data_IF_168738744375
#
_entry.id   IF_168738744375
#
_cell.length_a   1.000
_cell.length_b   1.000
_cell.length_c   1.000
_cell.angle_alpha   90.00
_cell.angle_beta   90.00
_cell.angle_gamma   90.00
#
_symmetry.space_group_name_H-M   'P 1'
#
loop_
_entity.id
_entity.type
_entity.pdbx_description
1 polymer ?
#
# COMPACT_ATOMS: atom_id res chain seq x y z
N UNK A 1 6.47 -8.34 6.65
CA UNK A 1 6.11 -9.54 5.93
C UNK A 1 5.99 -9.04 4.44
N UNK A 2 5.47 -9.93 3.55
CA UNK A 2 5.85 -9.62 2.29
C UNK A 2 4.87 -10.72 1.32
N UNK A 3 4.25 -10.67 0.45
CA UNK A 3 3.62 -11.21 -0.87
C UNK A 3 4.27 -11.69 -2.15
N UNK A 4 4.67 -12.92 -2.33
CA UNK A 4 4.96 -13.28 -4.01
C UNK A 4 3.87 -13.96 -4.24
N UNK A 5 3.67 -14.22 -5.78
CA UNK A 5 2.90 -14.97 -6.26
C UNK A 5 3.05 -14.82 -7.63
N UNK A 6 3.19 -16.32 -8.16
CA UNK A 6 3.23 -16.76 -9.55
C UNK A 6 2.43 -16.59 -10.33
N UNK A 7 1.58 -16.00 -10.14
CA UNK A 7 0.25 -15.60 -10.61
C UNK A 7 -0.48 -14.41 -10.54
N UNK A 8 -1.26 -13.58 -11.28
CA UNK A 8 -1.64 -12.49 -11.38
C UNK A 8 -0.58 -11.60 -12.01
N UNK A 9 -1.12 -10.21 -11.96
CA UNK A 9 -0.36 -8.58 -12.68
C UNK A 9 -0.99 -7.36 -11.29
N UNK A 10 0.32 -6.62 -11.65
CA UNK A 10 0.99 -5.39 -10.97
C UNK A 10 -0.86 -4.72 -10.45
N UNK A 11 -1.92 -5.00 -11.37
CA UNK A 11 -2.94 -4.38 -11.05
C UNK A 11 -4.44 -4.94 -10.70
N UNK A 12 -3.90 -6.29 -10.23
CA UNK A 12 -4.91 -7.38 -9.89
C UNK A 12 -5.00 -6.68 -8.11
N UNK A 13 -6.78 -7.58 -8.14
CA UNK A 13 -6.90 -7.37 -6.57
C UNK A 13 -6.06 -7.53 -5.89
N UNK A 14 -4.93 -8.85 -5.93
CA UNK A 14 -4.04 -8.71 -4.35
C UNK A 14 -3.14 -7.65 -4.38
N UNK A 15 -2.65 -7.46 -5.85
CA UNK A 15 -1.49 -6.53 -5.73
C UNK A 15 -2.58 -5.08 -5.01
N UNK A 16 -2.94 -4.92 -5.37
CA UNK A 16 -3.72 -3.31 -4.91
C UNK A 16 -4.23 -3.65 -3.25
N UNK A 17 -4.65 -4.60 -2.82
CA UNK A 17 -4.84 -4.92 -1.45
C UNK A 17 -3.82 -4.66 -0.62
N UNK A 18 -2.38 -6.08 -1.00
CA UNK A 18 -1.27 -5.32 -0.51
C UNK A 18 -0.57 -4.32 -0.56
N UNK A 19 -0.91 -3.21 -1.37
CA UNK A 19 -0.34 -2.13 -1.43
C UNK A 19 -0.79 -0.60 -0.60
N UNK A 20 -2.53 -1.45 -0.66
CA UNK A 20 -2.92 -0.32 0.42
C UNK A 20 -3.09 -0.67 1.96
N UNK A 21 -2.34 -2.14 2.24
CA UNK A 21 -2.12 -2.58 3.63
C UNK A 21 -0.70 -2.12 4.15
N UNK A 22 0.54 -1.58 3.00
CA UNK A 22 1.73 -1.21 3.56
C UNK A 22 2.53 -2.80 3.39
N UNK A 23 2.18 -3.91 2.47
CA UNK A 23 2.65 -5.01 2.44
C UNK A 23 3.38 -5.06 0.94
N UNK A 24 4.52 -5.25 1.34
CA UNK A 24 5.47 -5.30 -0.28
C UNK A 24 4.79 -6.59 -0.85
N UNK A 25 4.51 -6.53 -2.38
CA UNK A 25 4.14 -7.51 -3.12
C UNK A 25 4.89 -8.07 -4.23
N UNK A 26 5.59 -8.81 -5.18
CA UNK A 26 5.61 -8.75 -6.21
C UNK A 26 4.56 -9.95 -6.58
N UNK A 27 4.00 -9.95 -8.09
CA UNK A 27 3.42 -10.85 -8.82
C UNK A 27 3.67 -11.04 -9.71
N UNK A 28 3.41 -12.55 -10.45
CA UNK A 28 3.52 -12.77 -11.70
C UNK A 28 4.80 -13.26 -11.83
N UNK A 29 5.96 -13.85 -10.86
CA UNK A 29 7.20 -14.28 -10.57
C UNK A 29 6.97 -15.79 -11.16
N UNK A 30 7.67 -16.03 -12.48
CA UNK A 30 7.58 -17.69 -13.46
C UNK A 30 8.36 -18.53 -13.04
N UNK A 31 9.67 -18.08 -12.12
CA UNK A 31 10.63 -18.97 -11.98
C UNK A 31 10.94 -19.10 -10.38
N UNK A 32 9.90 -19.09 -9.22
CA UNK A 32 10.38 -19.40 -8.21
C UNK A 32 10.09 -20.48 -7.64
N UNK A 33 11.71 -21.27 -6.86
CA UNK A 33 11.69 -22.71 -6.55
C UNK A 33 10.67 -22.96 -5.53
N UNK A 34 9.64 -23.04 -5.30
CA UNK A 34 8.81 -23.51 -4.45
C UNK A 34 8.89 -24.52 -2.96
N UNK A 35 9.42 -25.52 -3.93
CA UNK A 35 9.73 -26.71 -3.14
C UNK A 35 11.31 -26.17 -1.94
N UNK A 36 11.68 -25.38 -2.22
CA UNK A 36 13.33 -25.17 -1.84
C UNK A 36 13.21 -23.86 -1.16
N UNK A 37 11.81 -23.29 -0.61
CA UNK A 37 11.83 -22.29 0.02
C UNK A 37 11.39 -22.12 1.11
N UNK A 38 11.29 -23.43 1.79
CA UNK A 38 11.03 -23.89 3.14
C UNK A 38 12.12 -23.28 4.34
N UNK A 39 12.02 -22.28 5.09
CA UNK A 39 13.47 -22.13 6.07
C UNK A 39 14.28 -21.30 5.38
N UNK A 40 13.96 -20.94 3.60
CA UNK A 40 14.89 -19.89 3.05
C UNK A 40 14.63 -18.74 4.18
N UNK A 41 15.51 -17.47 3.83
CA UNK A 41 15.67 -16.05 3.78
C UNK A 41 15.37 -15.77 2.32
N UNK A 42 14.08 -14.59 2.37
CA UNK A 42 13.91 -14.22 1.48
C UNK A 42 13.53 -12.49 1.58
N UNK A 43 14.12 -11.87 0.40
CA UNK A 43 14.09 -10.35 0.01
C UNK A 43 13.01 -10.08 -0.55
N UNK A 44 11.81 -9.74 -0.54
CA UNK A 44 11.10 -8.89 -1.63
C UNK A 44 10.88 -7.37 -2.13
N UNK A 45 11.22 -7.22 -3.03
CA UNK A 45 11.80 -5.83 -3.89
C UNK A 45 10.66 -6.00 -4.39
N UNK A 46 9.54 -5.10 -3.88
CA UNK A 46 8.59 -4.31 -4.23
C UNK A 46 8.20 -2.97 -5.38
N UNK A 47 9.63 -2.42 -5.20
CA UNK A 47 9.85 -1.07 -5.77
C UNK A 47 10.68 -2.18 -7.40
N UNK A 48 11.37 -3.23 -7.35
CA UNK A 48 11.53 -3.43 -8.60
C UNK A 48 10.93 -4.68 -9.29
N UNK A 49 10.79 -4.89 -8.37
CA UNK A 49 9.31 -6.48 -8.51
C UNK A 49 10.16 -7.83 -8.77
N UNK A 50 11.16 -8.12 -7.43
CA UNK A 50 12.26 -8.96 -8.00
C UNK A 50 12.11 -9.60 -6.32
N UNK A 51 12.54 -10.75 -6.51
CA UNK A 51 12.52 -11.89 -5.47
C UNK A 51 13.90 -12.20 -4.80
N UNK A 52 14.96 -12.19 -4.18
CA UNK A 52 15.72 -12.42 -3.71
C UNK A 52 16.11 -13.97 -2.58
N UNK A 53 16.13 -15.15 -3.15
CA UNK A 53 16.40 -15.94 -2.37
C UNK A 53 17.84 -16.66 -1.61
N UNK A 54 17.85 -16.60 -0.62
CA UNK A 54 19.07 -17.09 0.34
C UNK A 54 19.92 -16.14 -0.28
N UNK A 55 19.69 -14.54 -0.34
CA UNK A 55 20.58 -12.96 -0.39
C UNK A 55 21.92 -13.16 0.34
N UNK A 56 23.19 -13.06 0.32
CA UNK A 56 24.07 -12.60 0.71
C UNK A 56 23.88 -11.27 1.54
N UNK A 57 25.14 -11.64 2.13
CA UNK A 57 25.26 -10.48 3.63
C UNK A 57 24.77 -9.35 2.93
N UNK A 58 26.11 -8.70 2.34
CA UNK A 58 25.64 -7.66 1.54
C UNK A 58 24.89 -6.68 0.76
N UNK A 59 23.97 -7.89 0.46
CA UNK A 59 22.55 -7.27 0.17
C UNK A 59 21.21 -6.88 1.20
N UNK A 60 22.00 -8.17 2.22
CA UNK A 60 20.68 -7.85 2.91
C UNK A 60 20.98 -6.82 3.93
N UNK A 61 22.24 -5.78 4.11
CA UNK A 61 22.78 -5.05 4.55
C UNK A 61 22.78 -3.71 3.84
N UNK A 62 22.91 -4.06 2.68
CA UNK A 62 21.59 -2.87 1.33
C UNK A 62 20.54 -2.35 1.71
N UNK A 63 19.71 -3.75 2.21
CA UNK A 63 18.24 -3.37 2.11
C UNK A 63 18.16 -3.09 2.81
N UNK A 64 18.47 -3.33 4.28
CA UNK A 64 17.84 -2.45 5.86
C UNK A 64 19.01 -1.41 5.47
N UNK A 65 20.02 -0.46 5.15
CA UNK A 65 20.04 0.67 4.76
C UNK A 65 19.14 1.02 3.82
N UNK A 66 18.81 0.90 2.91
CA UNK A 66 17.35 1.17 2.26
C UNK A 66 16.60 1.60 3.28
N UNK A 67 15.78 0.91 3.91
CA UNK A 67 14.41 0.76 4.47
C UNK A 67 14.69 2.05 5.62
N UNK A 68 15.94 1.81 6.40
CA UNK A 68 16.41 3.35 7.47
C UNK A 68 16.41 4.59 6.74
N UNK A 69 16.52 4.51 5.47
CA UNK A 69 16.53 5.75 4.47
C UNK A 69 15.10 6.54 4.18
N UNK A 70 14.28 4.82 3.72
CA UNK A 70 13.13 5.23 3.69
C UNK A 70 12.26 5.95 4.72
N UNK A 71 12.56 5.18 6.11
CA UNK A 71 11.83 5.58 6.95
C UNK A 71 12.76 7.35 7.48
N UNK A 72 13.81 7.35 7.62
CA UNK A 72 13.99 8.88 7.99
C UNK A 72 13.42 9.52 7.09
N UNK A 73 13.41 9.70 5.72
CA UNK A 73 12.36 10.29 4.96
C UNK A 73 11.18 10.55 4.85
N UNK A 74 10.49 9.27 5.64
CA UNK A 74 9.13 9.70 5.95
C UNK A 74 8.76 10.23 7.38
N UNK A 75 9.97 10.34 8.47
CA UNK A 75 9.88 11.17 9.32
C UNK A 75 10.11 12.87 8.86
N UNK A 76 10.84 12.89 8.23
CA UNK A 76 11.10 14.16 7.43
C UNK A 76 9.65 14.75 7.08
N UNK A 77 9.15 14.10 6.06
CA UNK A 77 8.03 14.14 5.53
C UNK A 77 6.54 14.10 6.36
N UNK A 78 6.79 13.59 7.62
CA UNK A 78 5.78 13.37 8.33
C UNK A 78 4.95 14.58 8.63
N UNK A 79 5.97 15.60 8.88
CA UNK A 79 4.96 17.13 9.67
C UNK A 79 4.43 17.93 7.99
N UNK A 80 4.92 18.03 6.85
CA UNK A 80 4.60 17.82 5.69
C UNK A 80 3.01 17.59 5.19
N UNK A 81 2.77 16.39 5.44
CA UNK A 81 1.34 15.58 5.76
C UNK A 81 0.23 16.45 6.18
N UNK A 82 0.47 17.44 7.16
CA UNK A 82 -0.59 18.68 7.84
C UNK A 82 -0.80 20.41 7.21
N UNK A 83 0.20 20.29 6.39
CA UNK A 83 0.55 21.24 5.58
C UNK A 83 -0.69 21.26 4.76
N UNK A 84 -1.05 22.85 4.51
CA UNK A 84 -2.12 23.52 3.20
C UNK A 84 -1.51 22.81 1.76
N UNK A 85 -1.60 22.31 0.77
CA UNK A 85 -1.16 21.99 -0.81
C UNK A 85 -1.23 23.55 -1.05
N UNK A 86 0.07 24.55 -1.16
CA UNK A 86 0.04 25.43 -1.69
C UNK A 86 0.89 25.48 -2.45
N UNK A 87 1.14 26.15 -3.94
CA UNK A 87 2.56 26.15 -4.97
C UNK A 87 2.93 27.29 -4.47
N UNK A 88 4.32 27.10 -5.20
CA UNK A 88 5.45 28.46 -4.75
C UNK A 88 4.96 29.82 -4.69
N UNK A 89 3.77 29.89 -5.94
CA UNK A 89 3.21 31.53 -6.22
C UNK A 89 2.16 31.36 -5.58
N UNK A 90 1.17 30.73 -4.56
CA UNK A 90 0.43 30.91 -3.44
C UNK A 90 -0.80 30.10 -3.84
N UNK A 91 -0.85 29.40 -5.32
CA UNK A 91 -2.08 28.96 -4.94
C UNK A 91 -2.63 27.62 -4.12
N UNK A 92 -3.98 27.67 -3.86
CA UNK A 92 -4.25 26.72 -3.51
C UNK A 92 -4.57 25.24 -3.97
N UNK A 93 -4.00 24.10 -4.16
CA UNK A 93 -4.49 22.92 -4.68
C UNK A 93 -5.08 21.35 -3.43
N UNK A 94 -6.41 21.50 -3.79
CA UNK A 94 -6.80 20.89 -3.07
C UNK A 94 -6.15 19.00 -3.45
N UNK A 95 -5.79 18.01 -2.20
CA UNK A 95 -5.32 17.17 -2.56
C UNK A 95 -6.58 15.99 -2.11
N UNK A 96 -6.73 14.96 -2.65
CA UNK A 96 -7.57 14.08 -2.57
C UNK A 96 -6.90 12.84 -2.33
N UNK A 97 -7.49 11.97 -1.57
CA UNK A 97 -7.19 11.01 -1.28
C UNK A 97 -8.63 9.47 -1.98
N UNK A 98 -7.86 8.93 -2.69
CA UNK A 98 -8.60 7.94 -3.36
C UNK A 98 -9.04 6.35 -2.54
N UNK A 99 -9.52 6.25 -2.12
CA UNK A 99 -9.88 5.03 -0.88
C UNK A 99 -10.99 4.48 -1.54
N UNK A 100 -10.83 3.06 -1.15
CA UNK A 100 -11.76 1.90 -1.50
C UNK A 100 -11.93 0.87 -0.06
N UNK A 101 -10.58 1.36 1.18
CA UNK A 101 -10.69 0.92 2.48
C UNK A 101 -11.04 1.69 3.35
N UNK A 102 -11.43 1.05 4.31
CA UNK A 102 -11.48 1.68 6.07
C UNK A 102 -10.71 2.15 6.41
N UNK A 103 -9.74 1.17 6.09
CA UNK A 103 -7.90 1.75 7.06
C UNK A 103 -7.04 3.30 6.28
N UNK A 104 -7.48 3.17 5.32
CA UNK A 104 -7.08 4.59 4.29
C UNK A 104 -7.54 6.10 4.51
N UNK A 105 -9.05 5.51 4.90
CA UNK A 105 -9.77 6.59 5.53
C UNK A 105 -9.08 7.61 6.97
N UNK A 106 -8.72 6.30 7.64
CA UNK A 106 -8.20 6.60 9.07
C UNK A 106 -6.65 7.03 8.46
N UNK A 107 -5.92 6.97 7.90
CA UNK A 107 -4.63 7.21 7.63
C UNK A 107 -4.84 8.65 7.34
N UNK A 108 -6.00 8.89 6.00
CA UNK A 108 -5.87 10.30 5.13
C UNK A 108 -6.41 11.37 6.68
N UNK A 109 -7.22 10.74 7.77
CA UNK A 109 -7.70 11.63 9.08
C UNK A 109 -6.35 12.61 9.15
N UNK A 110 -5.52 12.15 9.52
CA UNK A 110 -4.06 12.09 9.93
C UNK A 110 -3.60 13.57 9.49
N UNK A 111 -3.89 13.30 7.94
CA UNK A 111 -3.01 14.51 7.01
C UNK A 111 -4.29 15.65 6.70
N UNK A 112 -3.70 16.57 5.76
CA UNK A 112 -4.56 17.70 5.20
C UNK A 112 -5.34 17.04 3.69
N UNK A 113 -5.16 16.30 3.42
CA UNK A 113 -6.35 15.83 2.69
C UNK A 113 -7.97 15.50 2.36
N UNK A 114 -8.46 15.87 1.51
CA UNK A 114 -9.87 15.59 1.49
C UNK A 114 -9.94 14.14 1.07
N UNK A 115 -10.99 13.80 1.42
CA UNK A 115 -11.31 12.17 1.36
C UNK A 115 -12.54 12.16 0.03
N UNK A 116 -12.09 11.30 -0.96
CA UNK A 116 -13.18 11.44 -2.14
C UNK A 116 -13.38 9.69 -1.92
N UNK A 117 -14.71 9.51 -1.37
CA UNK A 117 -15.22 8.00 -0.77
C UNK A 117 -15.50 7.57 -2.52
N UNK A 118 -14.40 6.75 -2.64
CA UNK A 118 -14.92 5.53 -4.25
C UNK A 118 -14.85 4.30 -2.89
N UNK A 119 -15.73 3.65 -2.87
CA UNK A 119 -16.18 2.12 -2.37
C UNK A 119 -16.11 1.45 -3.76
N UNK A 120 -14.49 0.63 -4.02
CA UNK A 120 -14.88 -0.13 -4.86
C UNK A 120 -15.75 -1.27 -3.78
N UNK A 121 -17.16 -1.68 -4.46
CA UNK A 121 -18.07 -2.61 -4.38
C UNK A 121 -17.07 -4.20 -4.18
N UNK A 122 -16.12 -4.43 -4.30
CA UNK A 122 -15.20 -5.77 -4.20
C UNK A 122 -14.79 -5.81 -3.05
N UNK A 123 -14.10 -4.45 -2.17
CA UNK A 123 -13.53 -4.86 -0.98
C UNK A 123 -14.60 -4.85 0.42
N UNK A 124 -15.58 -4.28 -0.04
CA UNK A 124 -16.54 -4.62 0.84
C UNK A 124 -16.81 -6.14 0.82
N UNK A 125 -16.87 -6.95 -0.65
CA UNK A 125 -17.24 -8.40 -0.33
C UNK A 125 -15.88 -9.18 -0.07
N UNK A 126 -14.97 -8.90 0.48
CA UNK A 126 -13.40 -9.56 0.31
C UNK A 126 -13.57 -9.10 1.79
N UNK A 127 -14.09 -8.49 2.71
CA UNK A 127 -13.71 -8.19 4.06
C UNK A 127 -15.25 -8.43 4.88
N UNK A 128 -16.25 -8.86 4.45
CA UNK A 128 -17.70 -9.05 4.48
C UNK A 128 -17.90 -10.64 4.66
N UNK A 129 -18.61 -11.08 5.39
CA UNK A 129 -19.37 -12.61 5.57
C UNK A 129 -20.67 -12.57 4.85
N UNK A 130 -21.01 -11.69 4.52
CA UNK A 130 -22.47 -11.48 3.95
C UNK A 130 -22.33 -10.27 2.92
N UNK A 131 -23.50 -10.65 1.56
CA UNK A 131 -23.85 -9.50 0.47
C UNK A 131 -24.19 -8.17 1.50
N UNK A 132 -23.08 -7.17 0.45
CA UNK A 132 -24.37 -5.89 1.00
C UNK A 132 -25.47 -5.97 0.77
N UNK A 133 -26.40 -5.79 1.59
CA UNK A 133 -27.76 -5.50 1.15
C UNK A 133 -27.91 -3.65 0.86
N UNK A 134 -28.26 -3.49 -0.14
CA UNK A 134 -29.03 -1.92 -0.99
C UNK A 134 -28.56 -1.01 0.03
N UNK A 135 -28.71 -0.50 1.51
CA UNK A 135 -28.16 0.40 2.46
C UNK A 135 -27.20 0.80 2.87
N UNK A 136 -26.00 0.15 2.64
CA UNK A 136 -24.93 0.62 2.98
C UNK A 136 -23.96 1.67 2.56
N UNK A 137 -24.86 2.76 1.47
CA UNK A 137 -24.02 3.25 0.95
C UNK A 137 -24.09 4.79 1.34
N UNK A 138 -24.86 5.25 2.89
CA UNK A 138 -25.52 6.24 3.43
C UNK A 138 -24.84 6.78 4.89
N UNK A 139 -23.59 6.11 5.08
CA UNK A 139 -23.12 6.37 6.07
C UNK A 139 -21.38 6.64 5.75
N UNK A 140 -21.08 7.64 5.42
CA UNK A 140 -19.29 8.34 5.21
C UNK A 140 -19.73 9.73 6.12
N UNK A 141 -19.35 9.95 7.35
CA UNK A 141 -19.13 11.15 7.93
C UNK A 141 -17.99 11.99 7.12
N UNK A 142 -18.22 13.44 6.79
CA UNK A 142 -17.41 14.25 6.12
C UNK A 142 -17.74 14.87 5.09
N UNK A 143 -18.58 15.01 4.65
CA UNK A 143 -19.44 15.75 3.49
C UNK A 143 -19.95 17.18 3.88
N UNK A 144 -19.16 18.21 4.14
CA UNK A 144 -19.41 19.59 4.49
C UNK A 144 -18.02 20.50 4.08
#
# INVERSE_FOLDING_TARGET
>A
MGIVSMRGSANSHTAILARAMGIAAVVGVEDLPLKQLPDQRLVVDGYNGRVYVNPHVDLLTRFESLLAEDEALFEELAPLAKQPAVTADGSAVPLWVNTGVAADVQRAANMALRVLGFTALKSAFCFGTDFPAKRAAAALPGAA
#
